data_IF_828663593334
#
_entry.id   IF_828663593334
#
_cell.length_a   1.000
_cell.length_b   1.000
_cell.length_c   1.000
_cell.angle_alpha   90.00
_cell.angle_beta   90.00
_cell.angle_gamma   90.00
#
_symmetry.space_group_name_H-M   'P 1'
#
loop_
_entity.id
_entity.type
_entity.pdbx_description
1 polymer ?
#
# COMPACT_ATOMS: atom_id res chain seq x y z
N UNK A 1 34.50 38.30 10.16
CA UNK A 1 33.26 38.15 8.84
C UNK A 1 33.55 37.13 8.24
N UNK A 2 32.46 36.33 8.20
CA UNK A 2 32.31 35.18 6.97
C UNK A 2 31.00 34.40 7.66
N UNK A 3 29.36 35.32 7.10
CA UNK A 3 28.22 34.67 7.69
C UNK A 3 27.33 34.36 6.16
N UNK A 4 28.39 33.97 5.29
CA UNK A 4 27.66 34.57 4.13
C UNK A 4 27.15 32.69 3.38
N UNK A 5 26.16 32.89 3.21
CA UNK A 5 24.76 31.61 3.05
C UNK A 5 24.94 29.91 3.95
N UNK A 6 24.10 30.40 5.03
CA UNK A 6 23.31 29.21 5.03
C UNK A 6 21.86 29.39 4.38
N UNK A 7 21.89 28.84 2.82
CA UNK A 7 21.35 28.78 1.42
C UNK A 7 19.78 27.64 2.81
N UNK A 8 19.55 28.18 3.28
CA UNK A 8 17.81 27.88 3.81
C UNK A 8 17.33 26.72 2.79
N UNK A 9 17.47 25.24 2.09
CA UNK A 9 17.03 24.45 1.50
C UNK A 9 15.60 24.16 1.95
N UNK A 10 14.69 25.38 1.42
CA UNK A 10 13.01 25.54 2.22
C UNK A 10 12.72 24.64 1.32
N UNK A 11 12.32 23.13 1.74
CA UNK A 11 11.70 22.20 0.44
C UNK A 11 10.09 23.00 -0.35
N UNK A 12 10.17 23.08 -1.15
CA UNK A 12 9.00 23.82 -2.46
C UNK A 12 7.87 23.07 -1.36
N UNK A 13 6.81 24.23 -1.19
CA UNK A 13 5.58 23.82 -0.89
C UNK A 13 5.11 22.66 -1.77
N UNK A 14 4.36 21.77 -1.18
CA UNK A 14 3.67 20.77 -2.18
C UNK A 14 2.48 21.14 -2.68
N UNK A 15 2.54 21.31 -4.43
CA UNK A 15 1.25 21.84 -4.69
C UNK A 15 -0.21 21.11 -4.69
N UNK A 16 -1.31 22.16 -4.81
CA UNK A 16 -2.54 21.52 -4.07
C UNK A 16 -2.74 19.63 -4.72
N UNK A 17 -2.28 20.24 -6.38
CA UNK A 17 -2.33 19.22 -6.88
C UNK A 17 -1.66 17.53 -6.60
N UNK A 18 -0.54 17.94 -6.04
CA UNK A 18 0.81 16.70 -5.46
C UNK A 18 -0.24 15.93 -4.08
N UNK A 19 -0.62 16.76 -3.21
CA UNK A 19 -1.10 16.41 -2.26
C UNK A 19 -1.93 15.23 -2.58
N UNK A 20 -2.64 15.63 -3.55
CA UNK A 20 -4.20 14.70 -4.02
C UNK A 20 -3.72 13.74 -4.66
N UNK A 21 -2.02 13.58 -5.31
CA UNK A 21 -2.35 12.42 -5.88
C UNK A 21 -1.63 11.22 -5.55
N UNK A 22 -2.66 10.31 -5.96
CA UNK A 22 -2.40 8.64 -5.52
C UNK A 22 -1.47 8.45 -5.47
N UNK A 23 -0.63 7.06 -4.33
CA UNK A 23 0.43 6.94 -4.44
C UNK A 23 0.71 5.72 -5.02
N UNK A 24 0.10 5.29 -5.89
CA UNK A 24 -0.61 4.50 -7.18
C UNK A 24 0.29 5.01 -8.53
N UNK A 25 -0.40 6.53 -8.38
CA UNK A 25 -0.02 6.79 -9.86
C UNK A 25 1.43 7.31 -9.37
N UNK A 26 2.30 7.39 -8.19
CA UNK A 26 3.29 7.93 -8.21
C UNK A 26 4.36 6.73 -8.12
N UNK A 27 4.29 5.94 -7.83
CA UNK A 27 4.99 5.02 -7.68
C UNK A 27 4.78 4.16 -9.18
N UNK A 28 3.59 4.04 -9.89
CA UNK A 28 3.87 3.65 -11.34
C UNK A 28 4.97 4.56 -12.10
N UNK A 29 4.82 5.98 -11.56
CA UNK A 29 5.67 7.08 -12.52
C UNK A 29 6.96 6.82 -12.01
N UNK A 30 7.28 6.40 -10.75
CA UNK A 30 8.80 6.29 -10.75
C UNK A 30 9.37 5.04 -10.91
N UNK A 31 8.95 4.05 -11.76
CA UNK A 31 9.55 2.99 -12.27
C UNK A 31 9.07 2.03 -11.65
N UNK A 32 8.08 1.57 -11.35
CA UNK A 32 7.56 0.26 -11.26
C UNK A 32 7.53 -1.15 -11.96
N UNK A 33 9.08 -1.58 -11.81
CA UNK A 33 9.44 -2.51 -12.45
C UNK A 33 8.86 -4.36 -12.76
N UNK A 34 9.39 -5.19 -13.51
CA UNK A 34 8.53 -6.59 -13.67
C UNK A 34 9.22 -7.35 -12.36
N UNK A 35 9.95 -7.01 -11.62
CA UNK A 35 10.68 -7.18 -10.83
C UNK A 35 10.01 -7.20 -9.22
N UNK A 36 9.38 -5.66 -9.31
CA UNK A 36 8.77 -5.36 -7.84
C UNK A 36 7.08 -6.02 -8.16
N UNK A 37 6.72 -6.18 -9.40
CA UNK A 37 5.96 -7.06 -9.97
C UNK A 37 5.51 -8.33 -9.14
N UNK A 38 6.60 -9.16 -9.17
CA UNK A 38 6.90 -11.05 -9.17
C UNK A 38 6.84 -10.87 -7.58
N UNK A 39 8.12 -9.64 -6.99
CA UNK A 39 7.99 -9.75 -5.58
C UNK A 39 6.26 -9.19 -4.46
N UNK A 40 5.74 -8.26 -5.38
CA UNK A 40 4.23 -8.12 -4.54
C UNK A 40 3.11 -9.17 -4.76
N UNK A 41 3.70 -9.72 -5.98
CA UNK A 41 2.43 -11.09 -6.85
C UNK A 41 3.13 -12.46 -5.53
N UNK A 42 4.03 -12.59 -5.14
CA UNK A 42 4.68 -13.48 -4.03
C UNK A 42 4.38 -13.31 -2.61
N UNK A 43 4.11 -12.16 -2.55
CA UNK A 43 4.08 -11.18 -0.87
C UNK A 43 2.43 -11.84 -1.00
N UNK A 44 1.42 -11.30 -1.85
CA UNK A 44 0.40 -11.41 -1.95
C UNK A 44 -0.15 -12.64 -2.21
N UNK A 45 0.11 -13.79 -2.90
CA UNK A 45 -0.15 -14.81 -2.76
C UNK A 45 -0.03 -15.42 -1.74
N UNK A 46 1.03 -15.43 -0.75
CA UNK A 46 1.71 -15.58 0.76
C UNK A 46 0.66 -15.31 1.61
N UNK A 47 0.08 -13.90 1.34
CA UNK A 47 -0.87 -13.29 2.18
C UNK A 47 -2.58 -13.76 2.06
N UNK A 48 -2.85 -14.16 1.02
CA UNK A 48 -3.84 -15.04 0.34
C UNK A 48 -4.14 -16.28 1.28
N UNK A 49 -3.07 -17.03 1.23
CA UNK A 49 -3.35 -18.57 1.37
C UNK A 49 -3.39 -18.20 3.13
N UNK A 50 -2.91 -16.97 3.87
CA UNK A 50 -3.16 -17.05 5.84
C UNK A 50 -4.64 -16.76 5.88
N UNK A 51 -4.98 -15.94 4.82
CA UNK A 51 -6.51 -14.74 4.96
C UNK A 51 -7.16 -15.25 4.77
N UNK A 52 -7.57 -16.72 4.04
CA UNK A 52 -8.85 -17.18 3.12
C UNK A 52 -9.13 -18.44 4.60
N UNK A 53 -7.89 -19.13 5.23
CA UNK A 53 -8.70 -19.73 6.99
C UNK A 53 -9.23 -18.72 7.58
N UNK A 54 -8.27 -17.54 8.20
CA UNK A 54 -8.90 -16.56 9.02
C UNK A 54 -9.77 -16.01 8.56
N UNK A 55 -10.52 -15.68 7.51
CA UNK A 55 -12.19 -15.51 7.36
C UNK A 55 -12.99 -16.16 7.73
N UNK A 56 -12.64 -17.67 7.23
CA UNK A 56 -13.56 -18.23 7.75
C UNK A 56 -14.08 -18.75 9.11
N UNK A 57 -12.77 -18.55 10.33
CA UNK A 57 -12.44 -18.50 11.05
C UNK A 57 -13.38 -17.47 11.40
N UNK A 58 -13.31 -16.05 11.60
CA UNK A 58 -13.46 -15.00 12.33
C UNK A 58 -15.80 -14.98 11.51
N UNK A 59 -15.65 -15.57 10.54
CA UNK A 59 -17.19 -16.20 10.33
C UNK A 59 -18.13 -16.85 11.03
N UNK A 60 -17.20 -17.88 11.25
CA UNK A 60 -17.49 -18.80 12.62
C UNK A 60 -18.07 -18.49 13.79
N UNK A 61 -16.66 -17.93 14.10
CA UNK A 61 -16.85 -17.04 15.42
C UNK A 61 -17.97 -15.91 15.58
N UNK A 62 -18.37 -15.29 14.40
CA UNK A 62 -19.16 -14.58 14.27
C UNK A 62 -20.84 -14.69 14.18
N UNK A 63 -21.17 -16.31 13.95
CA UNK A 63 -22.32 -16.92 14.03
C UNK A 63 -22.70 -16.89 12.12
N UNK A 64 -21.86 -16.43 11.72
CA UNK A 64 -22.57 -16.94 10.24
C UNK A 64 -21.54 -18.03 9.56
N UNK A 65 -22.43 -18.20 8.36
CA UNK A 65 -21.58 -19.37 7.58
C UNK A 65 -20.15 -19.04 7.06
N UNK A 66 -19.34 -20.12 7.08
CA UNK A 66 -17.80 -20.08 6.38
C UNK A 66 -17.46 -18.55 5.43
N UNK A 67 -18.61 -19.46 4.27
CA UNK A 67 -18.64 -18.26 2.88
C UNK A 67 -18.53 -17.06 3.25
N UNK A 68 -19.48 -16.35 3.98
CA UNK A 68 -19.37 -15.28 4.29
C UNK A 68 -18.06 -14.35 4.33
N UNK A 69 -17.22 -14.91 5.36
CA UNK A 69 -15.81 -14.60 5.31
C UNK A 69 -14.57 -14.49 4.21
N UNK A 70 -15.11 -15.24 3.24
CA UNK A 70 -14.73 -15.57 1.86
C UNK A 70 -15.02 -14.44 0.64
N UNK A 71 -16.48 -14.06 1.43
CA UNK A 71 -17.16 -12.71 0.65
C UNK A 71 -16.44 -11.17 0.77
N UNK A 72 -16.45 -11.40 2.14
CA UNK A 72 -15.74 -10.13 2.42
C UNK A 72 -14.20 -10.01 2.91
N UNK A 73 -13.37 -10.98 2.22
CA UNK A 73 -12.28 -10.93 2.48
C UNK A 73 -11.20 -10.37 1.23
N UNK A 74 -12.26 -9.98 0.00
CA UNK A 74 -11.67 -9.23 -1.04
C UNK A 74 -12.59 -8.19 -1.19
#
# INVERSE_FOLDING_TARGET
MDQTRRATHQPARPTFAELFTPKLVTVLREGYTAAHFRADAIAGLTVAIVALPLSMAIAIASGVTPERGLYTSI
#
